data_IF_050739432887
#
_entry.id   IF_050739432887
#
_cell.length_a   1.000
_cell.length_b   1.000
_cell.length_c   1.000
_cell.angle_alpha   90.00
_cell.angle_beta   90.00
_cell.angle_gamma   90.00
#
_symmetry.space_group_name_H-M   'P 1'
#
loop_
_entity.id
_entity.type
_entity.pdbx_description
1 polymer ?
#
# COMPACT_ATOMS: atom_id res chain seq x y z
N UNK A 1 3.10 3.61 27.42
CA UNK A 1 3.40 3.59 26.63
C UNK A 1 2.17 3.92 25.93
N UNK A 2 2.58 5.06 25.36
CA UNK A 2 2.06 5.61 23.84
C UNK A 2 2.08 5.15 22.39
N UNK A 3 1.28 4.51 22.68
CA UNK A 3 1.31 3.91 20.76
C UNK A 3 0.98 4.59 19.84
N UNK A 4 2.33 5.00 19.04
CA UNK A 4 2.25 6.38 18.35
C UNK A 4 1.67 5.67 16.62
N UNK A 5 0.05 5.72 16.47
CA UNK A 5 -0.36 4.77 15.93
C UNK A 5 0.84 5.40 14.07
N UNK A 6 1.29 6.47 13.53
CA UNK A 6 2.16 6.93 12.84
C UNK A 6 3.47 6.07 12.68
N UNK A 7 4.05 5.62 13.72
CA UNK A 7 4.92 5.30 13.70
C UNK A 7 4.98 3.60 13.31
N UNK A 8 4.19 3.00 14.03
CA UNK A 8 3.72 1.53 13.16
C UNK A 8 3.18 1.82 12.31
N UNK A 9 2.59 2.50 11.07
CA UNK A 9 2.18 2.70 9.95
C UNK A 9 3.18 2.96 9.18
N UNK A 10 4.03 3.86 9.25
CA UNK A 10 5.34 4.04 8.44
C UNK A 10 6.41 2.71 8.53
N UNK A 11 6.74 1.85 10.01
CA UNK A 11 7.42 0.99 9.61
C UNK A 11 6.63 -0.48 8.84
N UNK A 12 5.33 -0.68 9.06
CA UNK A 12 4.72 -1.43 8.12
C UNK A 12 4.73 -0.45 6.58
N UNK A 13 4.89 0.29 5.72
CA UNK A 13 5.05 1.20 4.76
C UNK A 13 6.44 0.27 4.27
N UNK A 14 7.44 0.79 5.25
CA UNK A 14 9.03 0.12 4.91
C UNK A 14 9.00 -0.81 4.99
N UNK A 15 8.07 -1.71 5.77
CA UNK A 15 8.93 -3.53 5.32
C UNK A 15 7.42 -4.00 4.14
N UNK A 16 6.54 -3.50 3.80
CA UNK A 16 5.79 -3.75 2.63
C UNK A 16 6.74 -3.36 1.36
N UNK A 17 7.20 -1.87 1.46
CA UNK A 17 8.08 -1.85 -0.07
C UNK A 17 9.34 -2.69 -0.04
N UNK A 18 9.74 -2.90 0.92
CA UNK A 18 10.72 -4.02 1.05
C UNK A 18 10.39 -5.24 0.46
N UNK A 19 9.31 -5.69 0.92
CA UNK A 19 8.86 -6.80 0.47
C UNK A 19 8.57 -7.27 -1.04
N UNK A 20 7.61 -5.74 -1.64
CA UNK A 20 7.84 -5.54 -3.17
C UNK A 20 9.24 -5.68 -3.76
N UNK A 21 9.92 -4.58 -3.49
CA UNK A 21 11.02 -4.85 -3.93
C UNK A 21 12.05 -6.23 -4.14
N UNK A 22 11.48 -7.18 -2.94
CA UNK A 22 12.04 -8.25 -3.58
C UNK A 22 11.51 -9.26 -3.89
N UNK A 23 10.21 -8.99 -4.26
CA UNK A 23 9.11 -9.62 -5.29
C UNK A 23 9.66 -9.45 -7.10
N UNK A 24 10.09 -8.27 -7.24
CA UNK A 24 10.82 -7.97 -8.45
C UNK A 24 11.58 -9.19 -9.38
N UNK A 25 11.26 -9.57 -9.96
CA UNK A 25 12.52 -10.48 -11.26
C UNK A 25 13.40 -9.81 -11.33
N UNK A 26 14.48 -10.49 -10.65
CA UNK A 26 16.12 -9.60 -11.10
C UNK A 26 16.21 -9.61 -12.60
N UNK A 27 16.12 -8.81 -13.13
CA UNK A 27 16.43 -8.06 -14.33
C UNK A 27 18.19 -8.34 -14.39
N UNK A 28 18.55 -9.10 -15.32
CA UNK A 28 19.87 -10.03 -15.83
C UNK A 28 20.69 -9.35 -16.06
N UNK A 29 22.20 -8.87 -16.02
CA UNK A 29 23.07 -8.02 -16.12
C UNK A 29 23.56 -8.22 -17.61
N UNK A 30 23.65 -7.25 -17.94
CA UNK A 30 24.47 -7.01 -19.63
C UNK A 30 25.77 -6.94 -19.11
N UNK A 31 26.48 -7.37 -19.59
CA UNK A 31 28.68 -7.40 -19.58
C UNK A 31 28.74 -5.74 -19.98
N UNK A 32 30.31 -5.50 -19.51
CA UNK A 32 30.98 -4.74 -19.46
C UNK A 32 32.11 -4.98 -20.84
N UNK A 33 32.21 -4.07 -21.47
CA UNK A 33 33.61 -3.94 -21.72
C UNK A 33 34.26 -2.80 -22.05
N UNK A 34 35.57 -2.48 -22.28
CA UNK A 34 36.73 -1.31 -21.87
C UNK A 34 36.48 -0.48 -22.70
N UNK A 35 37.29 0.49 -22.46
CA UNK A 35 39.23 0.42 -21.88
C UNK A 35 39.32 2.37 -21.90
N UNK A 36 40.65 1.85 -20.74
CA UNK A 36 41.59 2.78 -20.19
C UNK A 36 42.00 3.96 -21.26
N UNK A 37 41.97 5.08 -20.21
CA UNK A 37 43.57 6.36 -20.21
C UNK A 37 43.57 7.18 -19.00
N UNK A 38 44.50 7.20 -18.13
CA UNK A 38 44.67 8.69 -17.42
C UNK A 38 45.73 9.32 -17.84
N UNK A 39 46.16 10.96 -17.61
CA UNK A 39 46.70 10.93 -16.63
C UNK A 39 46.54 12.23 -15.86
N UNK A 40 46.64 12.15 -14.60
CA UNK A 40 46.72 12.95 -13.27
C UNK A 40 47.96 14.55 -14.00
N UNK A 41 48.09 15.42 -13.02
CA UNK A 41 47.77 15.84 -11.92
C UNK A 41 47.23 17.40 -11.76
N UNK A 42 46.45 17.70 -10.68
CA UNK A 42 46.62 18.82 -9.60
C UNK A 42 45.99 19.95 -10.03
N UNK A 43 45.13 20.49 -9.38
CA UNK A 43 44.79 21.76 -8.67
C UNK A 43 43.54 21.19 -6.91
N UNK A 44 44.06 21.59 -6.10
CA UNK A 44 43.42 22.02 -4.75
C UNK A 44 42.13 21.92 -4.35
N UNK A 45 41.18 21.32 -3.21
CA UNK A 45 40.37 21.87 -2.38
C UNK A 45 39.18 22.83 -2.86
N UNK A 46 38.27 22.66 -2.01
CA UNK A 46 37.61 21.64 -1.12
C UNK A 46 36.01 22.72 -0.45
N UNK A 47 35.11 21.00 -0.02
CA UNK A 47 34.20 22.08 -0.03
C UNK A 47 33.08 20.50 0.16
N UNK A 48 32.75 19.66 1.00
CA UNK A 48 32.26 18.94 1.17
C UNK A 48 30.69 19.04 1.77
N UNK A 49 29.94 19.67 1.25
CA UNK A 49 28.85 19.73 1.30
C UNK A 49 27.50 19.13 0.99
N UNK A 50 28.31 17.63 1.23
CA UNK A 50 27.41 16.34 0.77
C UNK A 50 26.66 15.92 1.97
N UNK A 51 25.45 17.02 2.09
CA UNK A 51 24.09 16.92 3.14
C UNK A 51 23.88 15.11 3.52
N UNK A 52 24.38 14.65 4.99
CA UNK A 52 24.29 13.26 5.04
C UNK A 52 22.46 13.83 5.59
N UNK A 53 21.76 13.33 4.47
CA UNK A 53 20.49 13.31 4.92
C UNK A 53 19.93 12.17 5.65
N UNK A 54 19.24 12.77 6.81
CA UNK A 54 19.06 12.33 7.87
C UNK A 54 18.28 10.95 7.68
N UNK A 55 17.94 10.10 8.78
CA UNK A 55 16.86 9.05 8.59
C UNK A 55 15.55 9.41 8.31
N UNK A 56 15.21 10.14 9.18
CA UNK A 56 13.78 10.82 9.40
C UNK A 56 13.55 11.26 8.02
N UNK A 57 13.87 12.66 7.02
CA UNK A 57 14.32 12.78 5.66
C UNK A 57 13.97 11.76 4.67
N UNK A 58 15.15 10.60 4.67
CA UNK A 58 14.93 9.65 3.80
C UNK A 58 13.49 8.68 4.31
N UNK A 59 12.88 8.24 5.23
CA UNK A 59 11.72 7.41 5.83
C UNK A 59 10.93 8.19 5.24
N UNK A 60 10.42 10.10 5.24
CA UNK A 60 9.19 10.84 4.99
C UNK A 60 9.65 10.26 3.17
N UNK A 61 10.63 10.78 2.49
CA UNK A 61 10.64 10.49 0.92
C UNK A 61 10.05 9.06 0.35
N UNK A 62 10.72 7.71 1.46
CA UNK A 62 10.19 6.48 1.23
C UNK A 62 8.87 6.55 1.58
N UNK A 63 7.91 7.02 2.53
CA UNK A 63 6.29 7.20 2.35
C UNK A 63 5.78 7.62 1.83
N UNK A 64 6.55 8.92 0.93
CA UNK A 64 6.10 9.83 -0.30
C UNK A 64 5.96 8.88 -1.16
N UNK A 65 6.78 8.13 -1.63
CA UNK A 65 7.17 7.68 -2.62
C UNK A 65 6.00 6.37 -2.55
N UNK A 66 5.90 5.35 -2.03
CA UNK A 66 5.36 4.14 -1.18
C UNK A 66 3.27 5.17 -1.90
N UNK A 67 2.97 5.80 -0.98
CA UNK A 67 1.35 6.75 -1.25
C UNK A 67 1.47 6.98 -2.37
N UNK A 68 2.46 7.83 -2.90
CA UNK A 68 2.27 7.70 -4.58
C UNK A 68 2.32 6.63 -5.60
N UNK A 69 2.79 5.49 -5.21
CA UNK A 69 2.71 4.22 -5.56
C UNK A 69 0.77 3.86 -5.70
N UNK A 70 0.34 3.66 -4.70
CA UNK A 70 -0.90 3.09 -3.66
C UNK A 70 -1.39 4.05 -4.98
N UNK A 71 -1.41 5.58 -5.20
CA UNK A 71 -2.50 6.51 -6.01
C UNK A 71 -2.43 6.30 -7.10
N UNK A 72 -0.90 5.73 -8.28
CA UNK A 72 -0.56 5.55 -9.33
C UNK A 72 -1.13 3.71 -10.11
N UNK A 73 -1.24 3.05 -9.29
CA UNK A 73 -1.27 1.57 -9.44
C UNK A 73 -2.52 1.13 -9.89
N UNK A 74 -3.60 2.21 -9.84
CA UNK A 74 -4.94 2.38 -10.62
C UNK A 74 -5.74 1.30 -9.44
N UNK A 75 -5.63 0.91 -8.25
CA UNK A 75 -6.34 -0.05 -7.31
C UNK A 75 -7.10 1.09 -6.23
N UNK A 76 -6.90 2.46 -6.51
CA UNK A 76 -7.85 3.21 -5.78
C UNK A 76 -8.45 4.88 -6.95
N UNK A 77 -9.61 4.60 -6.72
CA UNK A 77 -9.90 5.59 -7.60
C UNK A 77 -11.31 6.18 -6.98
N UNK A 78 -11.03 7.24 -7.28
CA UNK A 78 -12.05 8.54 -6.85
C UNK A 78 -13.52 8.25 -7.27
N UNK A 79 -14.97 8.60 -6.65
CA UNK A 79 -16.22 8.46 -6.56
C UNK A 79 -16.59 8.21 -8.32
N UNK A 80 -16.42 9.16 -8.77
CA UNK A 80 -16.31 9.53 -10.02
C UNK A 80 -16.22 8.33 -11.02
N UNK A 81 -14.45 8.07 -10.94
CA UNK A 81 -14.30 6.49 -11.37
C UNK A 81 -14.39 5.95 -10.72
N UNK A 82 -14.67 5.22 -9.82
CA UNK A 82 -15.29 4.38 -9.31
C UNK A 82 -16.62 3.89 -10.01
N UNK A 83 -18.00 5.19 -9.75
CA UNK A 83 -18.89 5.21 -10.34
C UNK A 83 -19.12 4.47 -11.64
N UNK A 84 -18.17 5.19 -12.83
CA UNK A 84 -18.12 4.43 -14.38
C UNK A 84 -17.60 3.03 -14.07
N UNK A 85 -16.88 2.60 -13.27
CA UNK A 85 -15.78 1.39 -13.24
C UNK A 85 -16.95 0.04 -13.04
N UNK A 86 -18.02 0.03 -11.71
CA UNK A 86 -19.16 -0.39 -11.63
C UNK A 86 -20.19 -0.04 -12.15
N UNK A 87 -20.50 0.67 -13.34
CA UNK A 87 -21.34 1.09 -13.67
C UNK A 87 -22.98 1.31 -13.22
N UNK A 88 -22.30 2.11 -12.02
CA UNK A 88 -23.36 3.10 -11.03
C UNK A 88 -23.78 4.29 -11.64
N UNK A 89 -24.57 5.05 -10.93
CA UNK A 89 -24.75 6.39 -10.83
C UNK A 89 -24.22 7.49 -9.85
N UNK A 90 -23.34 8.17 -9.96
CA UNK A 90 -22.34 8.67 -8.80
C UNK A 90 -23.22 9.04 -8.12
N UNK A 91 -24.65 9.37 -7.76
CA UNK A 91 -25.60 9.62 -6.76
C UNK A 91 -25.75 8.42 -5.76
N UNK A 92 -26.53 7.19 -6.44
CA UNK A 92 -26.39 6.18 -6.08
C UNK A 92 -25.12 5.62 -5.22
N UNK A 93 -24.35 5.72 -5.77
CA UNK A 93 -22.74 5.14 -5.29
C UNK A 93 -22.60 5.93 -3.88
N UNK A 94 -23.04 6.99 -4.20
CA UNK A 94 -22.21 8.00 -2.80
C UNK A 94 -23.51 7.86 -1.73
N UNK A 95 -24.61 7.03 -1.46
CA UNK A 95 -25.32 7.40 -0.88
C UNK A 95 -24.95 5.32 0.04
N UNK A 96 -24.76 4.62 -1.08
CA UNK A 96 -24.25 3.41 -0.93
C UNK A 96 -22.54 3.28 -0.29
N UNK A 97 -21.76 4.20 -0.18
CA UNK A 97 -20.55 4.11 -0.01
C UNK A 97 -20.94 4.61 1.34
N UNK A 98 -21.46 5.85 1.74
CA UNK A 98 -21.87 6.16 3.10
C UNK A 98 -22.31 5.31 4.16
N UNK A 99 -23.35 4.22 3.51
CA UNK A 99 -23.85 3.18 4.21
C UNK A 99 -22.42 1.98 4.49
N UNK A 100 -22.02 1.75 3.29
CA UNK A 100 -21.04 0.53 3.45
C UNK A 100 -19.72 1.10 4.44
N UNK A 101 -19.23 2.47 4.38
CA UNK A 101 -18.35 2.51 5.27
C UNK A 101 -18.61 2.88 6.81
N UNK A 102 -19.70 3.11 6.64
CA UNK A 102 -20.96 3.21 8.58
C UNK A 102 -20.50 1.79 8.65
N UNK A 103 -21.14 0.79 7.76
CA UNK A 103 -21.12 -1.05 8.12
C UNK A 103 -19.40 -1.55 8.00
N UNK A 104 -18.58 -0.56 7.98
CA UNK A 104 -17.04 -0.99 7.63
C UNK A 104 -16.95 -2.00 6.50
N UNK A 105 -17.88 -1.67 5.79
CA UNK A 105 -17.57 -2.74 4.08
C UNK A 105 -16.66 -2.61 3.67
N UNK A 106 -16.15 -1.19 3.56
CA UNK A 106 -15.36 -0.88 2.63
C UNK A 106 -14.57 0.75 3.25
N UNK A 107 -13.25 0.87 3.00
CA UNK A 107 -12.55 1.97 3.60
C UNK A 107 -12.33 3.21 2.57
N UNK A 108 -12.06 4.28 3.16
CA UNK A 108 -11.47 5.29 1.76
C UNK A 108 -9.95 5.75 2.07
N UNK A 109 -9.36 6.24 1.18
CA UNK A 109 -7.66 7.01 1.76
C UNK A 109 -8.38 8.32 1.18
N UNK A 110 -8.02 8.88 2.41
CA UNK A 110 -7.71 10.90 2.17
C UNK A 110 -6.69 11.25 1.76
N UNK A 111 -6.67 12.00 0.66
CA UNK A 111 -5.30 12.72 -0.35
C UNK A 111 -5.78 13.62 -0.57
N UNK A 112 -5.18 14.68 -0.35
CA UNK A 112 -5.72 16.22 -0.92
C UNK A 112 -6.97 16.39 -0.75
N UNK A 113 -7.83 15.96 -0.19
CA UNK A 113 -9.06 16.26 0.11
C UNK A 113 -9.84 15.89 -0.56
N UNK A 114 -9.46 14.42 -1.54
CA UNK A 114 -9.92 13.90 -2.15
C UNK A 114 -9.92 12.46 -1.39
N UNK A 115 -11.67 11.68 -1.77
CA UNK A 115 -11.19 10.50 -1.11
C UNK A 115 -11.60 9.72 -2.35
N UNK A 116 -10.37 8.57 -2.13
CA UNK A 116 -10.82 7.23 -2.72
C UNK A 116 -10.63 6.25 -2.78
N UNK A 117 -11.27 5.28 -3.19
CA UNK A 117 -11.68 4.26 -2.94
C UNK A 117 -11.32 2.62 -3.29
N UNK A 118 -11.08 1.57 -2.76
CA UNK A 118 -10.48 0.70 -3.59
C UNK A 118 -11.36 -0.03 -4.44
N UNK A 119 -10.91 -0.33 -5.62
CA UNK A 119 -11.29 -1.07 -6.69
C UNK A 119 -11.75 -2.46 -6.60
N UNK A 120 -10.71 -3.17 -5.61
CA UNK A 120 -10.46 -4.46 -5.02
C UNK A 120 -11.65 -5.17 -4.11
N UNK A 121 -12.12 -4.23 -3.47
CA UNK A 121 -13.43 -4.03 -2.63
C UNK A 121 -14.29 -4.70 -3.76
N UNK A 122 -14.52 -4.58 -4.71
CA UNK A 122 -15.65 -5.29 -5.66
C UNK A 122 -15.07 -6.73 -6.43
N UNK A 123 -16.11 -7.45 -6.81
CA UNK A 123 -15.99 -8.87 -7.22
C UNK A 123 -15.68 -8.39 -8.71
N UNK A 124 -14.86 -9.04 -9.28
CA UNK A 124 -14.59 -8.41 -10.57
C UNK A 124 -15.48 -9.43 -11.78
N UNK A 125 -16.87 -9.41 -11.25
CA UNK A 125 -17.62 -10.95 -12.34
C UNK A 125 -18.89 -9.57 -12.03
N UNK A 126 -18.72 -8.50 -12.01
CA UNK A 126 -19.86 -7.33 -12.31
C UNK A 126 -20.65 -7.09 -10.89
N UNK A 127 -20.25 -7.49 -9.67
CA UNK A 127 -21.03 -7.04 -8.57
C UNK A 127 -20.52 -5.74 -8.38
N UNK A 128 -21.88 -4.77 -8.11
CA UNK A 128 -22.03 -4.02 -7.53
C UNK A 128 -22.01 -3.26 -6.19
N UNK A 129 -21.56 -4.61 -5.13
CA UNK A 129 -21.40 -4.20 -4.11
C UNK A 129 -20.34 -5.39 -3.06
N UNK A 130 -19.46 -4.24 -2.08
CA UNK A 130 -18.49 -4.71 -1.70
C UNK A 130 -18.08 -6.00 -0.95
N UNK A 131 -17.21 -7.14 -1.59
CA UNK A 131 -17.06 -8.60 -0.93
C UNK A 131 -17.08 -9.02 0.19
N UNK A 132 -18.16 -9.65 0.91
CA UNK A 132 -18.49 -10.08 2.07
C UNK A 132 -17.22 -9.37 2.99
N UNK A 133 -15.84 -10.56 2.33
CA UNK A 133 -14.75 -11.05 3.32
C UNK A 133 -13.98 -10.01 3.65
N UNK A 134 -13.91 -8.50 2.88
CA UNK A 134 -13.49 -7.46 3.23
C UNK A 134 -13.80 -6.67 4.56
N UNK A 135 -15.58 -7.10 4.72
CA UNK A 135 -15.69 -6.45 5.94
C UNK A 135 -14.85 -7.06 7.25
N UNK A 136 -14.39 -8.36 7.07
CA UNK A 136 -14.56 -8.77 8.12
C UNK A 136 -12.50 -8.52 8.79
N UNK A 137 -11.67 -8.63 7.57
CA UNK A 137 -10.41 -7.77 7.54
C UNK A 137 -10.72 -6.80 7.94
N UNK A 138 -11.60 -6.03 7.62
CA UNK A 138 -11.16 -4.56 8.20
C UNK A 138 -12.05 -4.20 9.65
N UNK A 139 -12.42 -5.08 10.37
CA UNK A 139 -13.18 -5.10 11.55
C UNK A 139 -11.74 -5.44 12.48
N UNK A 140 -10.81 -6.33 11.98
CA UNK A 140 -9.82 -6.88 12.26
C UNK A 140 -8.50 -5.54 12.76
N UNK A 141 -8.51 -4.87 11.59
CA UNK A 141 -7.33 -4.09 10.89
C UNK A 141 -7.48 -2.59 11.32
N UNK A 142 -8.84 -2.30 10.86
CA UNK A 142 -8.94 -0.62 12.01
C UNK A 142 -9.14 -0.16 12.60
N UNK A 143 -9.16 -0.97 14.03
CA UNK A 143 -8.63 -1.00 15.31
C UNK A 143 -7.05 -0.43 15.03
N UNK A 144 -6.15 -1.08 14.59
CA UNK A 144 -4.93 -1.04 14.68
C UNK A 144 -4.30 0.02 13.47
N UNK A 145 -4.68 -0.09 12.53
CA UNK A 145 -4.04 0.61 11.07
C UNK A 145 -5.12 1.94 10.68
N UNK A 146 -4.98 3.03 9.84
CA UNK A 146 -5.42 3.67 9.28
C UNK A 146 -5.89 3.56 7.98
N UNK A 147 -6.89 4.46 6.78
CA UNK A 147 -6.77 3.75 5.61
C UNK A 147 -5.69 3.56 4.92
N UNK A 148 -4.49 4.31 5.34
CA UNK A 148 -3.33 4.02 4.10
C UNK A 148 -2.79 2.76 4.85
N UNK A 149 -2.77 2.61 6.22
CA UNK A 149 -1.38 1.35 6.45
C UNK A 149 -2.52 -0.03 6.58
N UNK A 150 -3.54 -0.30 5.92
CA UNK A 150 -4.78 -1.00 5.83
C UNK A 150 -4.59 -0.68 3.67
N UNK A 151 -4.27 -0.20 3.43
CA UNK A 151 -3.99 -0.09 2.33
C UNK A 151 -2.78 -0.56 1.47
N UNK A 152 -1.24 -0.44 2.05
CA UNK A 152 0.09 -1.02 2.25
C UNK A 152 -0.35 -2.88 2.55
N UNK A 153 -1.16 -2.96 3.86
CA UNK A 153 -1.59 -4.49 4.06
C UNK A 153 -2.05 -5.23 2.30
N UNK A 154 -2.73 -4.43 1.72
CA UNK A 154 -3.35 -5.03 1.05
C UNK A 154 -2.67 -5.48 -0.54
N UNK A 155 -1.70 -4.08 -0.63
CA UNK A 155 -1.34 -3.83 -1.79
C UNK A 155 0.42 -5.05 -1.60
N UNK A 156 0.95 -5.66 0.11
CA UNK A 156 2.07 -6.20 -0.12
C UNK A 156 1.95 -7.45 -0.25
N UNK A 157 3.08 -8.29 -0.60
CA UNK A 157 3.22 -9.85 -0.07
C UNK A 157 2.81 -9.78 1.24
N UNK A 158 1.96 -11.20 1.60
CA UNK A 158 1.64 -11.32 2.25
C UNK A 158 2.51 -13.06 3.05
N UNK A 159 2.89 -12.87 4.04
CA UNK A 159 3.93 -14.32 4.47
C UNK A 159 2.19 -15.47 4.29
N UNK A 160 1.56 -14.98 5.21
CA UNK A 160 0.65 -15.88 5.52
C UNK A 160 -0.30 -16.51 4.06
N UNK A 161 -0.12 -16.03 3.21
CA UNK A 161 -0.90 -16.20 2.30
C UNK A 161 0.36 -16.64 0.67
N UNK A 162 1.45 -17.00 1.74
CA UNK A 162 2.56 -17.54 1.20
C UNK A 162 2.96 -16.56 -0.34
N UNK A 163 3.27 -15.29 0.22
CA UNK A 163 3.30 -14.56 -0.70
C UNK A 163 2.93 -13.32 -1.79
N UNK A 164 1.46 -14.05 -1.99
CA UNK A 164 0.57 -13.19 -2.50
C UNK A 164 0.04 -12.16 -1.88
N UNK A 165 -0.22 -11.14 -2.54
CA UNK A 165 -1.12 -10.07 -2.30
C UNK A 165 -2.17 -10.48 -1.60
N UNK A 166 -2.84 -10.10 -0.47
CA UNK A 166 -4.27 -10.08 -0.08
C UNK A 166 -5.54 -9.67 -0.93
N UNK A 167 -5.05 -8.53 -1.79
CA UNK A 167 -6.14 -8.06 -2.78
C UNK A 167 -6.08 -8.93 -3.63
N UNK A 168 -5.40 -9.91 -4.40
CA UNK A 168 -5.41 -10.47 -5.29
C UNK A 168 -6.07 -11.64 -4.45
N UNK A 169 -6.10 -12.25 -3.83
CA UNK A 169 -7.06 -12.91 -2.94
C UNK A 169 -8.21 -12.72 -2.39
N UNK A 170 -8.50 -11.14 -2.72
CA UNK A 170 -9.83 -11.24 -1.95
C UNK A 170 -11.45 -11.41 -2.38
N UNK A 171 -11.02 -11.94 -3.84
CA UNK A 171 -12.37 -12.29 -4.63
C UNK A 171 -12.49 -13.39 -4.75
N UNK A 172 -11.12 -14.33 -4.65
CA UNK A 172 -11.08 -15.79 -4.53
C UNK A 172 -11.10 -16.91 -3.74
N UNK A 173 -10.46 -16.03 -2.73
CA UNK A 173 -10.32 -16.56 -1.15
C UNK A 173 -10.16 -16.29 -0.23
N UNK A 174 -11.51 -15.60 -0.03
CA UNK A 174 -11.35 -14.29 1.14
C UNK A 174 -11.37 -14.94 2.37
N UNK A 175 -11.65 -16.14 2.82
CA UNK A 175 -11.24 -16.81 4.08
C UNK A 175 -9.89 -16.86 4.55
N UNK A 176 -9.04 -17.46 3.76
CA UNK A 176 -7.65 -17.31 4.01
C UNK A 176 -7.08 -15.82 4.08
N UNK A 177 -7.72 -14.52 3.23
CA UNK A 177 -7.12 -13.22 3.44
C UNK A 177 -7.39 -13.10 5.10
N UNK A 178 -9.11 -13.12 5.19
CA UNK A 178 -9.37 -12.99 7.02
C UNK A 178 -8.48 -13.40 7.96
N UNK A 179 -8.16 -14.78 7.85
CA UNK A 179 -7.25 -15.44 8.24
C UNK A 179 -6.03 -14.51 8.76
N UNK A 180 -5.04 -14.30 7.44
CA UNK A 180 -4.31 -13.45 7.24
C UNK A 180 -4.00 -12.40 8.55
N UNK A 181 -5.65 -11.43 8.50
CA UNK A 181 -5.25 -10.62 8.80
C UNK A 181 -5.59 -10.42 10.55
N UNK A 182 -6.27 -11.66 10.78
CA UNK A 182 -6.07 -12.31 12.39
C UNK A 182 -4.50 -12.72 12.95
N UNK A 183 -3.96 -12.93 12.09
CA UNK A 183 -2.45 -13.55 12.19
C UNK A 183 -1.57 -11.71 12.28
N UNK A 184 -1.58 -11.55 11.02
CA UNK A 184 -1.22 -10.10 11.43
C UNK A 184 -1.57 -9.14 12.60
N UNK A 185 -2.75 -9.30 13.57
CA UNK A 185 -3.41 -8.31 14.37
C UNK A 185 -2.62 -9.05 15.69
N UNK A 186 -2.69 -10.49 15.95
CA UNK A 186 -1.63 -11.22 16.52
C UNK A 186 -0.66 -11.10 16.97
N UNK A 187 0.02 -10.69 15.81
CA UNK A 187 1.85 -10.75 15.63
C UNK A 187 2.03 -9.31 16.09
N UNK A 188 0.97 -8.03 15.68
CA UNK A 188 1.60 -7.13 16.02
C UNK A 188 1.48 -6.46 17.66
N UNK A 189 0.48 -7.92 18.69
CA UNK A 189 0.09 -7.55 19.89
C UNK A 189 1.62 -8.07 20.67
N UNK A 190 2.19 -9.24 19.97
CA UNK A 190 3.57 -10.06 20.68
C UNK A 190 4.91 -9.27 20.31
N UNK A 191 4.67 -7.91 19.70
CA UNK A 191 6.13 -7.21 19.54
C UNK A 191 6.74 -6.70 20.85
#
# INVERSE_FOLDING_TARGET
>A
MTIDPDKDVKATAIEAFRRVERAAPAGKPLKEDGTDVCPRPGVAAAGSDEKRRTIEEREEEMVALAKAHILTCGDFLLIQDLANHLGIHVELLSLALKEWEADHRIFSIEHDGCRSFPVYAFPSQGGASPIPGLRDVLSVLCPMKDGWGVSFWFISANGWLGGKRPQDLLSTEPNRVVAAAHEEASGVMHG
#
